data_IF_555385318686
#
_entry.id   IF_555385318686
#
_cell.length_a   1.000
_cell.length_b   1.000
_cell.length_c   1.000
_cell.angle_alpha   90.00
_cell.angle_beta   90.00
_cell.angle_gamma   90.00
#
_symmetry.space_group_name_H-M   'P 1'
#
loop_
_entity.id
_entity.type
_entity.pdbx_description
1 polymer ?
#
# COMPACT_ATOMS: atom_id res chain seq x y z
N UNK A 1 21.35 2.25 -7.20
CA UNK A 1 20.59 1.61 -5.99
C UNK A 1 19.56 3.56 -5.41
N UNK A 2 18.50 3.48 -5.58
CA UNK A 2 17.88 4.60 -4.93
C UNK A 2 17.76 4.48 -3.44
N UNK A 3 18.57 5.59 -2.79
CA UNK A 3 19.10 5.60 -1.53
C UNK A 3 17.89 6.78 -1.02
N UNK A 4 16.63 6.15 0.03
CA UNK A 4 15.92 6.86 0.22
C UNK A 4 15.36 7.62 1.75
N UNK A 5 15.71 8.48 2.34
CA UNK A 5 16.04 8.99 3.65
C UNK A 5 14.35 9.37 4.44
N UNK A 6 13.64 9.23 5.00
CA UNK A 6 12.85 9.47 5.66
C UNK A 6 11.38 9.11 4.92
N UNK A 7 10.93 7.60 5.14
CA UNK A 7 10.11 7.30 4.10
C UNK A 7 9.20 6.98 5.17
N UNK A 8 7.50 7.21 4.65
CA UNK A 8 7.05 6.66 5.13
C UNK A 8 6.29 5.58 3.86
N UNK A 9 5.91 4.15 4.47
CA UNK A 9 6.05 3.10 3.56
C UNK A 9 4.89 1.99 4.31
N UNK A 10 3.78 1.53 3.34
CA UNK A 10 2.95 1.20 3.71
C UNK A 10 2.42 1.59 5.20
N UNK A 11 1.71 2.32 4.93
CA UNK A 11 0.62 3.45 5.89
C UNK A 11 -0.65 3.08 5.37
N UNK A 12 -1.92 2.22 5.61
CA UNK A 12 -2.77 1.61 5.06
C UNK A 12 -4.23 2.92 5.86
N UNK A 13 -4.98 3.06 4.92
CA UNK A 13 -5.93 3.78 5.74
C UNK A 13 -7.13 3.28 4.75
N UNK A 14 -8.21 3.52 5.39
CA UNK A 14 -9.97 3.43 4.80
C UNK A 14 -10.18 2.12 4.45
N UNK A 15 -10.14 1.14 5.25
CA UNK A 15 -10.38 -0.25 4.89
C UNK A 15 -11.22 -0.79 4.60
N UNK A 16 -11.81 -1.47 3.36
CA UNK A 16 -12.72 -2.13 3.12
C UNK A 16 -12.57 -3.40 3.08
N UNK A 17 -12.74 -4.09 4.18
CA UNK A 17 -12.90 -5.58 3.82
C UNK A 17 -14.07 -6.37 3.66
N UNK A 18 -14.07 -7.19 2.15
CA UNK A 18 -14.72 -8.35 2.33
C UNK A 18 -14.52 -9.77 2.23
N UNK A 19 -14.97 -10.70 3.24
CA UNK A 19 -14.55 -11.68 3.59
C UNK A 19 -15.17 -12.94 2.75
N UNK A 20 -14.32 -13.40 1.87
CA UNK A 20 -14.81 -14.46 1.01
C UNK A 20 -15.11 -15.79 1.65
N UNK A 21 -14.21 -16.32 2.21
CA UNK A 21 -14.60 -17.57 2.97
C UNK A 21 -13.28 -17.73 4.45
N UNK A 22 -12.79 -18.61 5.23
CA UNK A 22 -12.04 -18.86 6.12
C UNK A 22 -10.44 -18.53 6.05
N UNK A 23 -10.20 -18.08 5.04
CA UNK A 23 -8.79 -18.51 4.39
C UNK A 23 -8.76 -17.57 3.17
N UNK A 24 -9.43 -16.59 2.47
CA UNK A 24 -9.27 -15.84 1.33
C UNK A 24 -10.38 -13.94 1.95
N UNK A 25 -9.86 -13.15 1.84
CA UNK A 25 -10.21 -12.20 1.96
C UNK A 25 -10.08 -11.29 0.85
N UNK A 26 -10.83 -9.87 0.24
CA UNK A 26 -10.32 -8.98 -0.75
C UNK A 26 -10.39 -7.50 0.63
N UNK A 27 -9.00 -6.94 0.16
CA UNK A 27 -9.12 -5.63 1.11
C UNK A 27 -9.10 -4.15 0.38
N UNK A 28 -9.70 -3.62 0.44
CA UNK A 28 -9.43 -2.12 -0.83
C UNK A 28 -9.11 -1.07 0.34
N UNK A 29 -8.10 -0.19 0.20
CA UNK A 29 -7.58 0.61 0.74
C UNK A 29 -6.64 0.98 0.16
N UNK A 30 -6.63 2.90 1.34
CA UNK A 30 -6.02 3.86 0.68
C UNK A 30 -4.24 3.17 1.23
N UNK A 31 -3.28 3.26 0.31
CA UNK A 31 -1.78 2.98 1.17
C UNK A 31 -1.36 4.76 0.62
N UNK A 32 -0.86 4.74 1.82
CA UNK A 32 -0.07 6.15 2.27
C UNK A 32 1.59 5.70 1.84
N UNK A 33 2.42 6.40 0.50
CA UNK A 33 3.47 6.61 0.47
C UNK A 33 4.39 7.96 0.34
N UNK A 34 5.33 7.97 0.85
CA UNK A 34 6.13 9.03 1.00
C UNK A 34 7.63 9.06 1.08
N UNK A 35 8.32 9.27 0.33
CA UNK A 35 9.54 9.30 0.08
C UNK A 35 10.55 10.33 -0.53
N UNK A 36 12.03 10.76 0.52
CA UNK A 36 12.51 11.56 -0.32
C UNK A 36 13.80 11.48 -1.04
N UNK A 37 14.04 11.31 -2.48
CA UNK A 37 15.40 11.16 -2.88
C UNK A 37 16.46 11.67 -2.05
N UNK A 38 17.75 11.12 -2.59
CA UNK A 38 18.90 11.32 -1.65
C UNK A 38 19.50 12.39 -2.27
N UNK A 39 18.91 12.58 -3.60
CA UNK A 39 20.30 12.91 -4.67
C UNK A 39 19.90 14.52 -4.76
N UNK A 40 18.74 14.73 -4.79
CA UNK A 40 18.37 15.89 -4.96
C UNK A 40 16.80 16.61 -3.97
N UNK A 41 16.84 16.25 -3.03
CA UNK A 41 15.95 16.30 -1.70
C UNK A 41 14.63 16.25 -2.31
N UNK A 42 14.08 15.93 -3.52
CA UNK A 42 12.44 15.85 -4.08
C UNK A 42 12.16 15.13 -3.00
N UNK A 43 10.83 15.61 -2.89
CA UNK A 43 10.06 14.50 -1.70
C UNK A 43 8.88 14.25 -2.89
N UNK A 44 8.66 13.06 -2.96
CA UNK A 44 7.89 11.96 -3.50
C UNK A 44 6.37 11.64 -2.61
N UNK A 45 5.22 12.29 -2.65
CA UNK A 45 4.36 11.88 -1.97
C UNK A 45 3.15 11.19 -2.59
N UNK A 46 2.11 9.60 -2.72
CA UNK A 46 1.22 9.81 -3.04
C UNK A 46 0.19 8.95 -2.34
N UNK A 47 -0.93 8.95 -2.82
CA UNK A 47 -2.33 7.93 -1.99
C UNK A 47 -2.65 7.23 -2.79
N UNK A 48 -2.07 5.86 -2.69
CA UNK A 48 -2.68 4.59 -4.03
C UNK A 48 -4.10 4.11 -3.02
N UNK A 49 -5.36 3.77 -4.09
CA UNK A 49 -6.38 2.94 -3.79
C UNK A 49 -5.90 1.41 -4.67
N UNK A 50 -5.64 0.81 -3.27
CA UNK A 50 -5.12 -0.44 -3.91
C UNK A 50 -6.43 -1.61 -3.72
N UNK A 51 -6.43 -2.32 -4.34
CA UNK A 51 -7.25 -4.19 -3.82
C UNK A 51 -5.99 -4.98 -3.85
N UNK A 52 -6.36 -5.36 -2.45
CA UNK A 52 -5.42 -7.10 -1.71
C UNK A 52 -6.45 -8.11 -1.80
N UNK A 53 -5.61 -8.83 -2.54
CA UNK A 53 -6.49 -10.44 -1.95
C UNK A 53 -5.38 -10.78 -1.21
N UNK A 54 -5.78 -11.31 -0.06
CA UNK A 54 -5.67 -12.37 1.19
C UNK A 54 -5.52 -13.24 1.23
N UNK A 55 -4.70 -14.01 1.45
CA UNK A 55 -5.05 -15.98 1.82
C UNK A 55 -4.02 -16.18 3.25
N UNK A 56 -4.98 -16.89 3.69
CA UNK A 56 -4.32 -17.43 4.94
C UNK A 56 -3.27 -18.71 5.02
N UNK A 57 -1.67 -18.29 5.25
CA UNK A 57 -0.81 -18.90 4.78
C UNK A 57 -0.47 -19.84 6.58
N UNK A 58 -0.17 -20.82 6.36
CA UNK A 58 -0.02 -21.55 8.12
C UNK A 58 -0.41 -20.22 9.41
N UNK A 59 -1.52 -20.09 9.27
CA UNK A 59 -2.43 -19.46 10.43
C UNK A 59 -2.33 -17.91 10.36
N UNK A 60 -1.27 -17.44 9.28
CA UNK A 60 -1.07 -15.99 9.16
C UNK A 60 -1.67 -15.45 7.88
N UNK A 61 -2.21 -14.16 7.83
CA UNK A 61 -2.43 -13.77 6.58
C UNK A 61 -1.40 -13.13 5.75
N UNK A 62 -1.25 -12.94 4.77
CA UNK A 62 -0.45 -12.85 3.40
C UNK A 62 -1.50 -12.43 2.22
N UNK A 63 -0.80 -11.14 1.71
CA UNK A 63 -1.09 -10.24 0.34
C UNK A 63 -0.48 -11.62 -0.42
N UNK A 64 -1.64 -12.15 -1.27
CA UNK A 64 -0.92 -13.36 -2.35
C UNK A 64 -1.18 -12.00 -3.97
N UNK A 65 -2.52 -10.79 -3.55
CA UNK A 65 -2.33 -10.24 -5.13
C UNK A 65 -2.28 -9.09 -4.82
N UNK A 66 -1.84 -8.06 -5.64
CA UNK A 66 -2.01 -6.67 -4.87
C UNK A 66 -2.20 -5.73 -6.76
N UNK A 67 -3.03 -4.87 -6.06
CA UNK A 67 -3.94 -4.43 -7.63
C UNK A 67 -3.70 -2.82 -7.68
N UNK A 68 -3.15 -2.30 -8.04
CA UNK A 68 -3.44 -0.64 -8.05
C UNK A 68 -4.63 -0.12 -8.99
N UNK A 69 -5.64 0.68 -7.79
CA UNK A 69 -6.87 0.62 -8.41
C UNK A 69 -7.05 2.22 -9.29
N UNK A 70 -5.84 3.12 -8.69
CA UNK A 70 -5.72 4.60 -8.77
C UNK A 70 -4.54 5.13 -7.93
N UNK A 71 -3.84 5.86 -8.78
CA UNK A 71 -2.67 6.94 -7.57
C UNK A 71 -3.06 8.38 -7.75
N UNK A 72 -2.72 8.53 -6.69
CA UNK A 72 -3.28 10.52 -6.59
C UNK A 72 -1.75 11.14 -5.89
N UNK A 73 -1.17 11.99 -6.77
CA UNK A 73 -0.09 12.56 -6.05
C UNK A 73 -0.03 13.81 -5.05
N UNK A 74 0.30 14.08 -3.66
CA UNK A 74 0.17 14.53 -2.78
C UNK A 74 1.02 15.77 -3.37
N UNK A 75 0.78 17.47 -4.14
CA UNK A 75 0.81 18.14 -3.86
C UNK A 75 0.63 19.22 -3.14
N UNK A 76 1.85 19.71 -2.69
CA UNK A 76 1.84 20.15 -1.32
C UNK A 76 2.13 21.88 -1.73
#
# INVERSE_FOLDING_TARGET
MLTYYNCLIDDFSNEEITILDTSNAIVECDEHSKFQDLLDETIYESIDRVRLTVIKVDGNWKISTYELLTSEEVTQ
#
